data_IF_357159798229
#
_entry.id   IF_357159798229
#
_cell.length_a   1.000
_cell.length_b   1.000
_cell.length_c   1.000
_cell.angle_alpha   90.00
_cell.angle_beta   90.00
_cell.angle_gamma   90.00
#
_symmetry.space_group_name_H-M   'P 1'
#
loop_
_entity.id
_entity.type
_entity.pdbx_description
1 polymer ?
#
# COMPACT_ATOMS: atom_id res chain seq x y z
N UNK A 1 64.30 -1.30 -51.22
CA UNK A 1 63.70 -1.11 -49.94
C UNK A 1 62.30 -1.14 -49.61
N UNK A 2 61.72 -0.17 -50.44
CA UNK A 2 60.48 -0.20 -50.05
C UNK A 2 58.96 -1.29 -49.71
N UNK A 3 59.71 -2.27 -50.57
CA UNK A 3 58.41 -3.24 -50.70
C UNK A 3 58.76 -4.12 -49.30
N UNK A 4 59.84 -4.03 -49.19
CA UNK A 4 59.91 -4.57 -47.68
C UNK A 4 58.94 -4.29 -46.53
N UNK A 5 59.29 -2.51 -46.37
CA UNK A 5 58.38 -1.88 -45.55
C UNK A 5 56.82 -2.37 -45.30
N UNK A 6 56.18 -2.16 -46.62
CA UNK A 6 54.93 -2.69 -46.77
C UNK A 6 54.47 -4.32 -46.44
N UNK A 7 55.40 -5.26 -46.59
CA UNK A 7 55.33 -6.40 -45.74
C UNK A 7 55.37 -6.28 -44.36
N UNK A 8 56.21 -5.80 -44.07
CA UNK A 8 56.11 -5.65 -42.25
C UNK A 8 55.13 -4.56 -41.65
N UNK A 9 54.57 -3.92 -42.69
CA UNK A 9 53.58 -3.12 -42.32
C UNK A 9 52.33 -3.91 -42.44
N UNK A 10 51.82 -4.97 -43.13
CA UNK A 10 50.69 -5.89 -43.06
C UNK A 10 51.13 -7.01 -42.14
N UNK A 11 52.31 -7.57 -41.62
CA UNK A 11 52.77 -8.52 -40.80
C UNK A 11 52.29 -8.07 -39.69
N UNK A 12 52.70 -6.51 -39.04
CA UNK A 12 52.27 -6.00 -38.06
C UNK A 12 51.13 -5.64 -37.66
N UNK A 13 49.91 -5.52 -38.99
CA UNK A 13 48.84 -5.37 -38.57
C UNK A 13 48.09 -6.72 -38.91
N UNK A 14 48.44 -7.56 -39.45
CA UNK A 14 47.96 -9.32 -38.87
C UNK A 14 48.27 -9.64 -37.43
N UNK A 15 49.56 -9.47 -37.15
CA UNK A 15 49.65 -9.87 -35.54
C UNK A 15 48.91 -8.63 -34.49
N UNK A 16 48.96 -7.45 -34.71
CA UNK A 16 47.64 -6.38 -34.50
C UNK A 16 46.11 -6.82 -34.31
N UNK A 17 45.82 -7.76 -35.44
CA UNK A 17 45.21 -8.43 -35.85
C UNK A 17 43.98 -9.95 -35.12
N UNK A 18 45.47 -10.61 -35.11
CA UNK A 18 45.46 -11.25 -34.31
C UNK A 18 45.74 -11.72 -32.25
N UNK A 19 45.51 -10.30 -31.91
CA UNK A 19 46.04 -9.52 -30.62
C UNK A 19 44.65 -9.21 -30.38
N UNK A 20 43.53 -9.07 -31.12
CA UNK A 20 41.98 -8.50 -30.64
C UNK A 20 40.98 -9.77 -30.40
N UNK A 21 41.57 -11.12 -30.30
CA UNK A 21 40.28 -11.50 -29.48
C UNK A 21 41.09 -11.70 -27.79
N UNK A 22 40.97 -11.16 -27.25
CA UNK A 22 41.13 -10.40 -25.99
C UNK A 22 39.58 -10.66 -25.71
N UNK A 23 39.31 -11.52 -24.79
CA UNK A 23 38.05 -11.17 -23.71
C UNK A 23 37.57 -9.89 -23.59
N UNK A 24 36.23 -10.30 -23.38
CA UNK A 24 35.47 -8.97 -23.37
C UNK A 24 36.00 -8.25 -21.57
N UNK A 25 36.75 -7.20 -21.24
CA UNK A 25 37.34 -7.51 -20.08
C UNK A 25 36.48 -6.99 -19.14
N UNK A 26 34.72 -6.80 -19.91
CA UNK A 26 33.86 -6.06 -19.24
C UNK A 26 32.81 -7.34 -18.52
N UNK A 27 32.80 -9.02 -19.05
CA UNK A 27 31.85 -9.72 -18.38
C UNK A 27 32.33 -11.01 -17.79
N UNK A 28 32.66 -11.36 -16.66
CA UNK A 28 32.17 -12.34 -16.04
C UNK A 28 31.75 -13.41 -15.78
N UNK A 29 32.28 -14.44 -16.40
CA UNK A 29 31.37 -15.68 -16.91
C UNK A 29 31.17 -16.26 -15.08
N UNK A 30 30.65 -16.67 -14.64
CA UNK A 30 30.07 -17.84 -13.35
C UNK A 30 29.02 -18.60 -13.89
N UNK A 31 29.85 -19.85 -13.26
CA UNK A 31 29.16 -21.20 -13.38
C UNK A 31 27.81 -21.55 -11.99
N UNK A 32 26.80 -21.15 -11.80
CA UNK A 32 25.79 -21.42 -10.98
C UNK A 32 25.76 -23.14 -10.98
N UNK A 33 26.09 -24.27 -10.41
CA UNK A 33 25.86 -25.01 -10.48
C UNK A 33 24.63 -26.17 -8.84
N UNK A 34 23.99 -26.33 -9.12
CA UNK A 34 22.82 -26.74 -8.22
C UNK A 34 22.85 -28.10 -7.90
N UNK A 35 22.05 -28.92 -6.47
CA UNK A 35 22.59 -29.96 -6.55
C UNK A 35 21.53 -30.73 -6.77
N UNK A 36 20.30 -29.92 -6.77
CA UNK A 36 18.58 -30.27 -6.84
C UNK A 36 18.22 -29.63 -8.29
N UNK A 37 17.21 -30.06 -8.37
CA UNK A 37 16.27 -29.41 -9.86
C UNK A 37 15.65 -27.91 -9.16
N UNK A 38 15.48 -26.86 -9.91
CA UNK A 38 14.12 -25.47 -9.59
C UNK A 38 13.09 -25.80 -9.20
N UNK A 39 12.66 -27.26 -9.27
CA UNK A 39 11.24 -27.08 -8.85
C UNK A 39 11.29 -26.81 -7.59
N UNK A 40 12.67 -27.39 -6.22
CA UNK A 40 12.68 -27.78 -5.37
C UNK A 40 13.04 -26.16 -4.52
N UNK A 41 11.79 -25.46 -3.90
CA UNK A 41 11.83 -24.33 -3.34
C UNK A 41 13.10 -23.75 -2.32
N UNK A 42 13.96 -24.61 -1.99
CA UNK A 42 15.07 -24.56 -1.47
C UNK A 42 16.29 -24.12 -2.86
N UNK A 43 16.13 -25.09 -3.78
CA UNK A 43 16.75 -24.74 -4.63
C UNK A 43 16.71 -23.24 -5.73
N UNK A 44 15.61 -22.87 -5.65
CA UNK A 44 15.02 -21.99 -6.13
C UNK A 44 14.87 -20.35 -5.37
N UNK A 45 15.20 -20.66 -4.11
CA UNK A 45 15.32 -19.69 -3.35
C UNK A 45 16.64 -19.13 -3.22
N UNK A 46 17.79 -19.85 -3.20
CA UNK A 46 19.27 -20.01 -3.50
C UNK A 46 19.71 -19.28 -4.84
N UNK A 47 19.19 -19.91 -5.73
CA UNK A 47 19.61 -19.34 -7.30
C UNK A 47 18.82 -17.87 -7.40
N UNK A 48 18.06 -17.64 -6.83
CA UNK A 48 17.11 -16.39 -7.29
C UNK A 48 18.07 -14.97 -6.55
N UNK A 49 18.51 -15.92 -5.69
CA UNK A 49 19.23 -14.73 -4.72
C UNK A 49 20.46 -15.05 -5.06
N UNK A 50 21.36 -15.76 -5.86
CA UNK A 50 22.68 -15.45 -6.10
C UNK A 50 22.28 -15.07 -7.74
N UNK A 51 21.35 -14.74 -8.82
CA UNK A 51 21.34 -13.88 -9.88
C UNK A 51 20.73 -12.93 -9.13
N UNK A 52 20.09 -12.33 -8.44
CA UNK A 52 19.85 -10.77 -8.13
C UNK A 52 20.82 -10.01 -7.69
N UNK A 53 21.72 -10.76 -6.84
CA UNK A 53 23.07 -10.57 -6.16
C UNK A 53 24.25 -10.10 -7.35
N UNK A 54 23.94 -11.28 -8.25
CA UNK A 54 25.40 -10.88 -9.07
C UNK A 54 25.00 -10.13 -10.28
N UNK A 55 24.27 -10.06 -10.94
CA UNK A 55 23.08 -9.38 -11.95
C UNK A 55 23.04 -7.87 -11.45
N UNK A 56 22.75 -7.82 -10.02
CA UNK A 56 22.33 -6.04 -9.20
C UNK A 56 23.95 -5.60 -9.01
N UNK A 57 25.00 -6.17 -9.61
CA UNK A 57 26.85 -5.65 -9.39
C UNK A 57 26.72 -4.86 -10.62
N UNK A 58 27.64 -4.15 -10.68
CA UNK A 58 28.54 -3.06 -11.66
C UNK A 58 29.62 -4.15 -12.41
N UNK A 59 29.87 -5.44 -11.56
CA UNK A 59 30.72 -5.95 -12.46
C UNK A 59 30.49 -6.57 -13.80
N UNK A 60 29.34 -6.89 -14.22
CA UNK A 60 29.09 -7.60 -15.90
C UNK A 60 29.07 -8.93 -15.36
N UNK A 61 28.14 -9.21 -15.05
CA UNK A 61 27.60 -11.18 -14.93
C UNK A 61 27.23 -11.63 -15.60
N UNK A 62 27.99 -12.78 -16.37
CA UNK A 62 26.95 -13.78 -17.14
C UNK A 62 26.99 -15.06 -16.64
N UNK A 63 25.99 -15.32 -16.35
CA UNK A 63 25.63 -16.22 -15.50
C UNK A 63 24.69 -17.68 -16.10
N UNK A 64 25.63 -18.69 -16.13
CA UNK A 64 25.17 -20.13 -16.55
C UNK A 64 24.68 -20.47 -15.15
N UNK A 65 24.08 -21.75 -15.78
CA UNK A 65 22.84 -22.48 -14.62
C UNK A 65 23.13 -23.67 -14.96
N UNK A 66 23.16 -24.95 -14.29
CA UNK A 66 23.22 -26.40 -14.40
C UNK A 66 22.84 -26.96 -13.44
N UNK A 67 21.64 -28.26 -12.90
CA UNK A 67 21.13 -28.83 -12.20
C UNK A 67 21.43 -30.30 -12.06
N UNK A 68 21.76 -30.59 -11.20
CA UNK A 68 22.21 -32.24 -11.41
C UNK A 68 21.51 -33.02 -10.83
N UNK A 69 20.46 -32.83 -10.40
CA UNK A 69 19.01 -33.35 -9.99
C UNK A 69 19.00 -34.00 -9.66
N UNK A 70 19.88 -34.17 -8.14
CA UNK A 70 20.72 -35.27 -7.07
C UNK A 70 19.33 -36.30 -6.67
N UNK A 71 18.56 -35.38 -5.95
CA UNK A 71 17.40 -36.18 -5.11
C UNK A 71 16.46 -36.61 -6.34
N UNK A 72 15.97 -36.29 -7.55
CA UNK A 72 15.74 -37.29 -8.32
C UNK A 72 15.88 -38.74 -9.09
N UNK A 73 17.54 -38.17 -9.06
CA UNK A 73 18.49 -39.05 -10.11
C UNK A 73 19.69 -39.47 -9.30
N UNK A 74 19.54 -40.00 -8.03
CA UNK A 74 20.72 -40.08 -7.60
C UNK A 74 22.13 -41.15 -7.71
N UNK A 75 22.76 -40.95 -9.30
CA UNK A 75 23.50 -42.23 -9.65
C UNK A 75 24.69 -41.48 -10.30
N UNK A 76 25.71 -42.49 -10.39
CA UNK A 76 27.03 -42.17 -10.60
C UNK A 76 26.85 -42.47 -12.36
N UNK A 77 26.43 -42.44 -13.32
CA UNK A 77 25.97 -42.64 -14.58
C UNK A 77 25.31 -41.48 -15.11
N UNK A 78 24.40 -40.51 -14.23
CA UNK A 78 23.96 -39.29 -14.51
C UNK A 78 25.10 -38.40 -14.29
N UNK A 79 25.39 -38.25 -13.17
CA UNK A 79 26.21 -37.52 -12.97
C UNK A 79 28.00 -37.74 -13.68
N UNK A 80 27.84 -38.57 -14.46
CA UNK A 80 28.81 -38.54 -15.56
C UNK A 80 28.51 -37.89 -16.82
N UNK A 81 27.29 -38.20 -16.98
CA UNK A 81 26.36 -37.87 -18.45
C UNK A 81 26.62 -36.38 -18.27
N UNK A 82 26.05 -35.35 -17.03
CA UNK A 82 26.24 -33.98 -16.72
C UNK A 82 27.62 -33.46 -16.38
N UNK A 83 28.59 -34.24 -16.69
CA UNK A 83 29.93 -33.62 -16.90
C UNK A 83 30.08 -34.00 -18.22
N UNK A 84 29.94 -34.49 -19.48
CA UNK A 84 30.05 -34.67 -20.79
C UNK A 84 29.38 -33.58 -21.01
N UNK A 85 28.30 -33.71 -20.74
CA UNK A 85 26.94 -32.22 -20.66
C UNK A 85 27.89 -31.39 -20.83
N UNK A 86 28.59 -30.76 -19.30
CA UNK A 86 29.05 -29.40 -18.99
C UNK A 86 30.80 -29.10 -20.06
N UNK A 87 31.21 -30.56 -20.12
CA UNK A 87 32.25 -30.12 -21.16
C UNK A 87 32.27 -30.00 -22.18
N UNK A 88 30.79 -30.46 -23.18
CA UNK A 88 30.42 -30.03 -24.28
C UNK A 88 29.95 -28.52 -24.30
N UNK A 89 29.38 -28.05 -23.41
CA UNK A 89 28.67 -26.86 -23.39
C UNK A 89 29.67 -25.95 -23.37
N UNK A 90 30.40 -25.73 -22.53
CA UNK A 90 32.02 -24.88 -21.72
C UNK A 90 32.64 -25.03 -22.25
N UNK A 91 33.35 -25.52 -23.53
CA UNK A 91 34.85 -25.96 -24.10
C UNK A 91 35.08 -24.63 -24.39
N UNK A 92 34.36 -23.53 -24.83
CA UNK A 92 34.98 -22.28 -24.95
C UNK A 92 34.99 -21.41 -24.02
N UNK A 93 34.40 -21.81 -22.60
CA UNK A 93 34.22 -20.85 -21.76
C UNK A 93 35.02 -20.66 -20.75
N UNK A 94 35.44 -19.45 -20.14
CA UNK A 94 36.33 -19.04 -18.95
C UNK A 94 35.50 -18.95 -17.89
N UNK A 95 35.22 -19.67 -16.86
CA UNK A 95 34.19 -19.37 -15.78
C UNK A 95 35.71 -18.50 -14.56
N UNK A 96 35.14 -17.16 -14.30
CA UNK A 96 35.66 -16.43 -12.85
C UNK A 96 35.55 -17.00 -11.71
N UNK A 97 33.93 -17.79 -11.43
CA UNK A 97 33.67 -18.50 -10.44
C UNK A 97 32.82 -19.61 -10.95
N UNK A 98 32.99 -20.59 -9.63
CA UNK A 98 32.22 -21.83 -9.81
C UNK A 98 31.31 -21.32 -8.26
N UNK A 99 29.58 -21.32 -8.39
CA UNK A 99 28.99 -21.25 -7.53
C UNK A 99 28.24 -22.85 -7.31
N UNK A 100 28.51 -23.04 -6.00
CA UNK A 100 27.59 -24.87 -5.93
C UNK A 100 26.45 -24.16 -4.67
N UNK A 101 25.52 -25.16 -5.08
CA UNK A 101 24.41 -24.77 -3.90
C UNK A 101 24.45 -26.77 -3.44
N UNK A 102 24.78 -26.99 -1.79
CA UNK A 102 24.17 -28.35 -1.43
C UNK A 102 25.57 -29.03 -2.13
N UNK A 103 25.81 -30.41 -0.84
CA UNK A 103 26.55 -31.18 -0.78
C UNK A 103 26.83 -31.82 -2.28
N UNK A 104 25.93 -32.51 -2.94
CA UNK A 104 25.98 -33.44 -4.23
C UNK A 104 26.71 -31.73 -5.60
N UNK A 105 26.66 -31.07 -5.66
CA UNK A 105 27.12 -29.75 -6.85
C UNK A 105 28.50 -29.58 -5.94
N UNK A 106 28.69 -29.40 -4.36
CA UNK A 106 30.25 -29.29 -4.37
C UNK A 106 30.89 -30.56 -4.53
N UNK A 107 30.72 -31.64 -4.18
CA UNK A 107 31.38 -32.84 -4.30
C UNK A 107 31.66 -33.32 -5.70
N UNK A 108 30.39 -32.71 -6.25
CA UNK A 108 30.61 -33.27 -8.08
C UNK A 108 31.64 -31.75 -8.59
N UNK A 109 31.65 -30.47 -8.37
CA UNK A 109 32.74 -29.84 -8.67
C UNK A 109 34.50 -30.16 -8.16
N UNK A 110 34.51 -30.46 -7.06
CA UNK A 110 35.71 -30.81 -6.34
C UNK A 110 36.03 -32.38 -7.06
N UNK A 111 35.59 -33.42 -6.92
CA UNK A 111 35.99 -34.35 -7.95
C UNK A 111 36.46 -34.24 -9.44
N UNK A 112 35.48 -32.85 -10.01
CA UNK A 112 35.61 -32.86 -11.65
C UNK A 112 36.86 -31.87 -11.34
N UNK A 113 37.15 -31.27 -10.61
CA UNK A 113 37.81 -29.66 -10.55
C UNK A 113 38.97 -29.72 -12.31
N UNK A 114 40.36 -30.97 -11.94
CA UNK A 114 41.05 -31.15 -12.42
C UNK A 114 40.45 -30.42 -14.11
N UNK A 115 39.58 -31.11 -14.09
CA UNK A 115 39.18 -31.83 -15.32
C UNK A 115 38.19 -30.45 -16.33
N UNK A 116 37.46 -29.75 -15.22
CA UNK A 116 35.96 -28.97 -16.01
C UNK A 116 36.70 -27.54 -15.54
N UNK A 117 36.96 -27.38 -13.92
CA UNK A 117 37.31 -26.19 -13.42
C UNK A 117 38.67 -25.78 -12.64
N UNK A 118 40.12 -26.20 -13.77
CA UNK A 118 41.19 -25.78 -12.83
C UNK A 118 41.88 -24.57 -12.57
N UNK A 119 41.99 -24.33 -11.67
CA UNK A 119 42.58 -23.16 -10.59
C UNK A 119 41.02 -21.98 -10.52
N UNK A 120 39.66 -22.68 -11.00
CA UNK A 120 38.66 -21.47 -11.12
C UNK A 120 38.34 -22.02 -9.29
N UNK A 121 37.83 -20.46 -9.15
CA UNK A 121 37.93 -20.58 -7.51
C UNK A 121 36.18 -21.09 -7.34
N UNK A 122 35.88 -21.84 -6.65
CA UNK A 122 34.41 -22.38 -5.88
C UNK A 122 33.73 -21.73 -5.05
N UNK A 123 33.10 -21.47 -5.01
CA UNK A 123 32.16 -20.94 -3.70
C UNK A 123 30.64 -21.64 -3.38
N UNK A 124 30.73 -22.19 -2.46
CA UNK A 124 29.85 -22.86 -2.10
C UNK A 124 28.90 -22.33 -1.34
N UNK A 125 26.87 -23.16 -1.22
CA UNK A 125 26.18 -22.11 0.28
C UNK A 125 25.31 -23.78 0.35
N UNK A 126 24.85 -24.01 1.78
CA UNK A 126 23.93 -24.83 1.84
C UNK A 126 24.70 -26.19 2.23
N UNK A 127 25.69 -25.89 2.52
CA UNK A 127 26.70 -27.42 2.78
C UNK A 127 26.66 -27.67 3.96
N UNK A 128 26.09 -28.77 4.29
CA UNK A 128 25.30 -29.70 5.40
C UNK A 128 26.82 -30.49 6.25
N UNK A 129 27.09 -30.92 7.31
CA UNK A 129 28.00 -31.13 7.61
C UNK A 129 29.79 -30.86 7.29
N UNK A 130 29.86 -29.16 7.41
CA UNK A 130 31.10 -29.02 6.76
C UNK A 130 31.99 -29.49 8.12
N UNK A 131 33.32 -30.07 7.53
CA UNK A 131 34.24 -30.42 8.05
C UNK A 131 35.80 -30.19 7.06
N UNK A 132 36.51 -29.33 8.28
CA UNK A 132 37.73 -28.65 7.57
C UNK A 132 39.04 -29.84 7.54
N UNK A 133 38.66 -30.45 7.95
CA UNK A 133 39.47 -31.99 7.59
C UNK A 133 38.97 -32.67 6.25
N UNK A 134 37.91 -32.86 5.98
CA UNK A 134 37.25 -33.48 5.24
C UNK A 134 37.35 -32.26 4.08
N UNK A 135 37.27 -31.46 3.34
CA UNK A 135 37.30 -30.65 2.72
C UNK A 135 38.50 -28.98 2.63
N UNK A 136 38.68 -29.01 3.90
CA UNK A 136 39.84 -27.76 4.00
C UNK A 136 41.10 -27.98 3.52
N UNK A 137 41.60 -29.33 2.74
CA UNK A 137 42.58 -28.96 1.93
C UNK A 137 42.46 -28.40 0.50
N UNK A 138 41.62 -28.44 0.11
CA UNK A 138 41.13 -27.53 -1.06
C UNK A 138 41.69 -26.07 -1.44
N UNK A 139 43.19 -25.89 -2.28
CA UNK A 139 42.98 -24.12 -2.11
C UNK A 139 42.44 -24.01 -3.09
N UNK A 140 41.63 -22.46 -2.97
CA UNK A 140 40.59 -22.01 -3.64
C UNK A 140 39.13 -22.07 -3.58
N UNK A 141 38.71 -22.58 -2.70
CA UNK A 141 37.61 -23.01 -2.38
C UNK A 141 36.95 -22.03 -1.02
N UNK A 142 36.41 -21.78 -1.07
CA UNK A 142 35.26 -20.67 0.40
C UNK A 142 33.66 -21.03 0.17
N UNK A 143 33.17 -20.75 1.08
CA UNK A 143 31.14 -20.59 0.89
C UNK A 143 31.20 -20.37 2.43
N UNK A 144 29.49 -20.50 2.22
CA UNK A 144 28.79 -21.02 3.53
C UNK A 144 28.36 -22.00 4.26
N UNK A 145 28.85 -22.77 4.76
CA UNK A 145 28.35 -23.74 5.28
C UNK A 145 27.08 -23.83 6.36
N UNK A 146 26.21 -24.50 6.37
CA UNK A 146 24.96 -25.41 6.73
C UNK A 146 25.07 -24.88 8.48
N UNK A 147 24.34 -24.48 9.07
CA UNK A 147 24.82 -24.66 10.81
C UNK A 147 23.23 -24.28 11.28
N UNK A 148 22.70 -26.03 11.58
CA UNK A 148 21.51 -26.08 12.00
C UNK A 148 21.81 -25.92 13.62
N UNK A 149 20.74 -24.81 13.90
CA UNK A 149 20.89 -24.34 15.54
C UNK A 149 19.09 -25.06 15.68
N UNK A 150 19.16 -26.21 16.27
CA UNK A 150 17.99 -26.60 16.92
C UNK A 150 17.71 -26.56 18.01
N UNK A 151 18.33 -25.76 19.21
CA UNK A 151 18.66 -25.84 20.38
C UNK A 151 17.47 -24.48 20.80
N UNK A 152 18.19 -23.04 19.92
CA UNK A 152 17.20 -21.97 20.03
C UNK A 152 15.58 -22.38 19.89
N UNK A 153 15.12 -22.75 18.85
CA UNK A 153 13.81 -23.26 18.21
C UNK A 153 12.93 -24.43 19.29
N UNK A 154 14.06 -25.28 19.86
CA UNK A 154 13.13 -26.19 20.20
C UNK A 154 13.00 -25.52 21.94
N UNK A 155 14.43 -25.07 22.74
CA UNK A 155 13.90 -24.11 23.68
C UNK A 155 12.85 -23.28 23.88
N UNK A 156 11.92 -22.22 22.59
CA UNK A 156 10.87 -21.51 22.88
C UNK A 156 10.13 -22.66 22.68
N UNK A 157 10.18 -23.60 21.90
CA UNK A 157 9.06 -24.36 21.61
C UNK A 157 8.70 -24.92 22.80
N UNK A 158 9.50 -25.65 23.86
CA UNK A 158 9.20 -26.06 25.43
C UNK A 158 8.38 -25.35 26.29
N UNK A 159 9.24 -23.62 25.96
CA UNK A 159 8.28 -22.96 27.04
C UNK A 159 7.18 -22.17 26.73
N UNK A 160 7.30 -22.11 25.13
CA UNK A 160 5.49 -22.14 24.34
C UNK A 160 4.53 -23.03 25.11
N UNK A 161 4.74 -24.01 25.13
CA UNK A 161 4.25 -25.45 25.28
C UNK A 161 4.68 -26.08 26.81
N UNK A 162 4.98 -25.72 27.92
CA UNK A 162 5.29 -26.32 29.22
C UNK A 162 4.46 -27.60 29.38
N UNK A 163 3.34 -28.13 29.39
CA UNK A 163 3.23 -29.47 28.86
C UNK A 163 3.20 -30.32 27.97
N UNK A 164 4.58 -30.15 27.60
CA UNK A 164 4.67 -31.18 26.79
C UNK A 164 5.81 -32.18 27.19
N UNK A 165 5.54 -33.69 27.00
CA UNK A 165 5.86 -34.40 27.53
C UNK A 165 6.61 -35.22 26.59
N UNK A 166 6.44 -34.98 25.36
CA UNK A 166 7.31 -36.03 24.04
C UNK A 166 7.14 -34.78 23.12
N UNK A 167 8.78 -35.42 22.32
CA UNK A 167 9.11 -34.45 21.06
C UNK A 167 9.17 -35.23 19.70
N UNK A 168 8.79 -34.76 18.63
CA UNK A 168 8.47 -36.06 17.37
C UNK A 168 9.42 -35.38 16.95
N UNK A 169 11.04 -35.55 16.55
CA UNK A 169 11.78 -35.19 15.80
C UNK A 169 11.75 -35.57 14.45
N UNK A 170 11.45 -35.10 12.93
CA UNK A 170 11.50 -35.54 11.97
C UNK A 170 12.08 -35.17 11.04
N UNK A 171 13.03 -36.13 10.77
CA UNK A 171 13.95 -36.21 9.77
C UNK A 171 14.00 -37.47 8.75
N UNK A 172 13.91 -37.27 7.55
CA UNK A 172 13.91 -38.21 6.41
C UNK A 172 15.20 -39.32 6.63
N UNK A 173 14.85 -40.42 5.83
CA UNK A 173 16.08 -41.51 5.49
C UNK A 173 16.87 -40.85 4.38
N UNK A 174 16.97 -39.93 3.90
CA UNK A 174 18.30 -39.40 2.84
C UNK A 174 19.36 -39.23 3.79
N UNK A 175 20.32 -38.87 2.51
CA UNK A 175 22.13 -38.88 2.90
C UNK A 175 21.93 -37.01 3.70
N UNK A 176 20.93 -36.03 3.32
CA UNK A 176 20.84 -34.98 3.94
C UNK A 176 19.86 -34.68 5.36
N UNK A 177 18.96 -36.05 5.11
CA UNK A 177 18.42 -36.04 6.45
C UNK A 177 19.05 -36.85 7.54
N UNK A 178 20.14 -37.28 7.19
CA UNK A 178 20.75 -37.79 8.52
C UNK A 178 21.68 -37.49 8.53
N UNK A 179 22.88 -36.51 7.88
CA UNK A 179 23.71 -35.16 8.44
C UNK A 179 22.77 -34.03 9.45
N UNK A 180 21.63 -33.91 8.99
CA UNK A 180 20.70 -33.15 9.82
C UNK A 180 20.24 -33.30 10.76
N UNK A 181 20.50 -34.84 10.99
CA UNK A 181 19.65 -35.57 11.81
C UNK A 181 20.78 -35.52 13.11
N UNK A 182 22.10 -35.80 12.64
CA UNK A 182 23.15 -36.02 13.85
C UNK A 182 23.34 -34.44 14.31
N UNK A 183 23.61 -33.29 13.21
CA UNK A 183 23.51 -31.92 14.02
C UNK A 183 22.07 -31.28 14.87
N UNK A 184 21.10 -31.49 14.68
CA UNK A 184 20.30 -31.52 15.54
C UNK A 184 20.24 -32.49 16.87
N UNK A 185 20.70 -33.53 16.53
CA UNK A 185 20.98 -34.20 17.90
C UNK A 185 21.88 -33.71 18.75
N UNK A 186 23.18 -33.03 18.29
CA UNK A 186 24.22 -32.63 18.89
C UNK A 186 23.38 -31.36 19.49
N UNK A 187 23.08 -30.71 19.03
CA UNK A 187 22.22 -29.24 19.16
C UNK A 187 21.16 -29.22 20.10
N UNK A 188 20.45 -30.28 20.26
CA UNK A 188 19.76 -30.89 21.60
C UNK A 188 19.90 -31.45 22.76
N UNK A 189 21.28 -31.88 22.65
CA UNK A 189 21.87 -32.74 23.68
C UNK A 189 21.76 -31.80 24.89
N UNK A 190 21.81 -30.63 24.67
CA UNK A 190 22.18 -29.31 26.60
C UNK A 190 20.20 -29.81 26.96
N UNK A 191 19.66 -30.36 25.98
CA UNK A 191 17.93 -30.52 26.37
C UNK A 191 17.67 -31.63 27.15
N UNK A 192 18.07 -32.47 26.77
CA UNK A 192 17.98 -33.88 26.70
C UNK A 192 17.51 -34.65 28.24
N UNK A 193 17.29 -33.44 29.04
CA UNK A 193 16.60 -33.85 30.48
C UNK A 193 15.54 -34.01 30.46
N UNK A 194 14.46 -33.10 29.77
CA UNK A 194 13.15 -33.77 30.20
C UNK A 194 12.59 -32.56 28.86
N UNK A 195 11.97 -33.02 27.80
CA UNK A 195 10.69 -33.96 27.46
C UNK A 195 11.63 -35.22 26.50
N UNK A 196 11.13 -36.46 26.58
CA UNK A 196 11.18 -37.16 25.45
C UNK A 196 11.33 -37.18 24.07
N UNK A 197 12.76 -37.03 23.59
CA UNK A 197 12.79 -36.79 22.39
C UNK A 197 12.76 -38.61 21.57
N UNK A 198 11.94 -38.31 20.30
CA UNK A 198 12.08 -39.71 19.78
C UNK A 198 12.43 -39.10 18.19
N UNK A 199 13.15 -39.87 17.29
CA UNK A 199 13.52 -39.12 15.79
C UNK A 199 12.77 -40.38 15.21
N UNK A 200 12.11 -39.65 13.90
CA UNK A 200 11.05 -40.52 13.20
C UNK A 200 11.28 -39.77 11.94
N UNK A 201 10.73 -40.29 10.81
CA UNK A 201 11.17 -39.79 8.95
C UNK A 201 11.08 -41.19 8.57
N UNK A 202 11.19 -42.55 9.17
CA UNK A 202 11.51 -43.39 8.04
C UNK A 202 10.76 -44.39 7.48
N UNK A 203 9.47 -43.65 7.16
CA UNK A 203 8.17 -43.82 6.93
C UNK A 203 7.60 -43.41 5.92
N UNK A 204 6.73 -43.92 4.96
CA UNK A 204 6.15 -43.13 3.78
C UNK A 204 5.37 -41.97 4.30
N UNK A 205 5.10 -40.98 3.48
CA UNK A 205 3.82 -39.86 3.93
C UNK A 205 2.94 -40.31 4.35
N UNK A 206 2.33 -41.36 4.12
CA UNK A 206 0.88 -41.94 4.66
C UNK A 206 0.90 -42.43 6.07
N UNK A 207 2.02 -43.40 6.47
CA UNK A 207 2.35 -43.80 7.68
C UNK A 207 2.43 -42.90 8.75
N UNK A 208 3.35 -41.87 8.06
CA UNK A 208 4.03 -40.97 9.34
C UNK A 208 2.57 -40.00 9.73
N UNK A 209 1.58 -39.53 8.52
CA UNK A 209 0.63 -38.80 8.82
C UNK A 209 -0.29 -39.54 9.76
N UNK A 210 -0.09 -40.70 9.55
CA UNK A 210 -1.47 -42.09 10.91
C UNK A 210 -0.53 -41.96 12.25
N UNK A 211 0.96 -41.82 11.87
CA UNK A 211 1.44 -42.19 13.05
C UNK A 211 1.42 -40.86 14.42
N UNK A 212 1.42 -39.88 13.10
CA UNK A 212 1.28 -38.58 14.20
C UNK A 212 -0.27 -38.21 14.56
N UNK A 213 -1.09 -38.77 14.05
CA UNK A 213 -2.75 -38.48 14.25
C UNK A 213 -2.83 -39.47 15.79
N UNK A 214 -1.90 -40.77 15.70
CA UNK A 214 -2.32 -41.17 16.85
C UNK A 214 -1.55 -40.79 18.28
N UNK A 215 -0.76 -39.53 17.90
CA UNK A 215 0.24 -38.78 19.45
C UNK A 215 -1.17 -38.02 20.06
N UNK A 216 -0.64 -38.01 21.71
CA UNK A 216 -1.51 -37.51 22.45
C UNK A 216 -1.56 -35.75 22.29
N UNK A 217 -2.03 -34.88 22.95
CA UNK A 217 -1.94 -33.42 22.98
C UNK A 217 -0.41 -32.96 23.38
N UNK A 218 -0.09 -33.41 24.13
CA UNK A 218 0.91 -33.42 24.60
C UNK A 218 2.36 -33.34 23.89
N UNK A 219 2.08 -34.09 22.83
CA UNK A 219 3.32 -34.55 21.57
C UNK A 219 3.54 -33.02 20.79
N UNK A 220 4.68 -32.80 21.18
CA UNK A 220 5.09 -31.53 20.13
C UNK A 220 5.82 -32.22 19.11
N UNK A 221 5.39 -31.71 17.79
CA UNK A 221 5.94 -31.77 15.97
C UNK A 221 7.04 -30.90 16.14
N UNK A 222 8.24 -31.55 15.88
CA UNK A 222 9.62 -30.64 15.13
C UNK A 222 10.17 -31.28 14.17
N UNK A 223 9.87 -30.70 12.99
CA UNK A 223 9.92 -30.95 11.87
C UNK A 223 11.24 -29.83 11.73
N UNK A 224 12.21 -30.92 11.46
CA UNK A 224 13.62 -30.58 10.95
C UNK A 224 14.05 -30.73 9.55
N UNK A 225 13.70 -31.97 8.78
CA UNK A 225 13.51 -32.17 7.56
C UNK A 225 12.61 -33.37 6.91
N UNK A 226 11.82 -33.13 6.40
CA UNK A 226 10.91 -34.20 5.45
C UNK A 226 10.89 -33.89 4.23
N UNK A 227 11.91 -34.41 3.06
CA UNK A 227 11.85 -34.13 1.69
C UNK A 227 11.58 -35.23 0.65
N UNK A 228 11.82 -36.77 1.18
CA UNK A 228 11.29 -37.79 0.67
C UNK A 228 11.46 -38.77 1.68
N UNK A 229 10.44 -39.37 0.84
CA UNK A 229 9.68 -40.72 1.89
C UNK A 229 10.25 -41.86 1.74
N UNK A 230 9.82 -43.46 1.98
CA UNK A 230 10.08 -44.98 1.65
C UNK A 230 9.63 -44.80 0.52
N UNK A 231 8.77 -44.45 -0.31
CA UNK A 231 7.91 -44.80 -1.60
C UNK A 231 8.36 -44.34 -2.71
N UNK A 232 9.48 -43.58 -2.23
CA UNK A 232 10.16 -43.05 -3.47
C UNK A 232 9.16 -41.29 -4.02
N UNK A 233 8.40 -41.08 -3.24
CA UNK A 233 7.92 -39.84 -3.14
C UNK A 233 8.65 -38.37 -2.88
N UNK A 234 9.25 -37.49 -3.68
CA UNK A 234 9.67 -36.09 -3.55
C UNK A 234 8.66 -35.05 -2.79
N UNK A 235 8.94 -34.47 -1.93
CA UNK A 235 7.77 -33.14 -1.40
C UNK A 235 8.82 -32.47 -1.32
N UNK A 236 8.41 -31.47 -1.65
CA UNK A 236 9.28 -29.88 -1.34
C UNK A 236 9.07 -29.21 0.46
N UNK A 237 9.51 -28.63 0.80
CA UNK A 237 9.66 -28.41 2.37
C UNK A 237 8.79 -27.78 2.81
N UNK A 238 7.64 -27.20 1.71
CA UNK A 238 6.37 -26.49 1.95
C UNK A 238 5.05 -27.70 2.16
N UNK A 239 5.51 -29.02 1.37
CA UNK A 239 4.28 -30.08 1.06
C UNK A 239 4.08 -30.51 2.55
N UNK A 240 5.05 -31.31 3.30
CA UNK A 240 4.78 -31.92 4.42
C UNK A 240 4.12 -31.41 5.26
N UNK A 241 4.18 -29.73 6.04
CA UNK A 241 3.51 -29.23 6.58
C UNK A 241 2.56 -28.96 6.22
N UNK A 242 2.20 -28.52 4.92
CA UNK A 242 0.61 -28.15 4.61
C UNK A 242 -0.21 -29.50 4.64
N UNK A 243 0.17 -30.93 4.33
CA UNK A 243 -0.74 -32.03 4.82
C UNK A 243 -0.81 -31.66 6.00
N UNK A 244 0.36 -31.81 7.35
CA UNK A 244 -0.08 -31.75 8.02
C UNK A 244 -1.06 -30.58 8.66
N UNK A 245 -0.97 -29.37 8.18
CA UNK A 245 -1.94 -28.66 8.40
C UNK A 245 -3.28 -28.45 8.46
N UNK A 246 -4.09 -29.94 7.40
CA UNK A 246 -5.26 -30.38 6.43
C UNK A 246 -5.62 -31.64 7.47
N UNK A 247 -4.53 -32.01 8.14
CA UNK A 247 -4.92 -33.40 9.18
C UNK A 247 -5.88 -32.76 10.11
N UNK A 248 -6.29 -33.96 11.16
CA UNK A 248 -6.97 -33.78 12.16
C UNK A 248 -6.01 -33.62 13.53
N UNK A 249 -4.70 -33.10 13.06
CA UNK A 249 -3.66 -33.05 14.30
C UNK A 249 -3.74 -31.87 14.64
N UNK A 250 -3.97 -31.79 15.87
CA UNK A 250 -3.61 -30.76 17.35
C UNK A 250 -2.49 -29.93 17.70
N UNK A 251 -1.16 -31.25 17.18
CA UNK A 251 -0.20 -30.99 17.97
C UNK A 251 0.69 -29.42 16.95
N UNK A 252 1.32 -28.95 17.73
CA UNK A 252 2.05 -27.60 17.36
C UNK A 252 2.93 -28.01 16.24
N UNK A 253 3.27 -27.65 15.20
CA UNK A 253 4.13 -27.83 14.42
C UNK A 253 5.80 -26.48 14.09
N UNK A 254 6.40 -27.04 15.02
CA UNK A 254 7.97 -25.79 14.77
C UNK A 254 8.80 -26.68 13.91
N UNK A 255 9.65 -25.92 13.32
CA UNK A 255 10.55 -25.88 11.72
C UNK A 255 11.79 -24.84 12.10
N UNK A 256 12.63 -25.85 11.18
CA UNK A 256 13.95 -25.19 11.01
C UNK A 256 14.05 -24.25 9.54
N UNK A 257 13.44 -24.65 8.78
CA UNK A 257 13.79 -23.49 7.51
C UNK A 257 12.34 -22.93 7.33
N UNK A 258 12.65 -21.74 6.33
CA UNK A 258 11.78 -20.75 6.32
C UNK A 258 10.96 -20.94 5.17
N UNK A 259 11.45 -22.29 4.52
CA UNK A 259 10.19 -22.64 3.35
C UNK A 259 8.97 -23.10 3.78
N UNK A 260 9.24 -24.00 4.36
CA UNK A 260 7.75 -24.10 5.50
C UNK A 260 6.64 -23.17 5.76
N UNK A 261 7.32 -22.17 6.43
CA UNK A 261 6.42 -20.77 7.02
C UNK A 261 4.99 -20.56 6.18
N UNK A 262 4.04 -20.65 6.70
CA UNK A 262 3.11 -19.95 5.31
C UNK A 262 2.13 -21.49 5.69
N UNK A 263 2.80 -22.63 5.85
CA UNK A 263 2.02 -23.69 5.23
C UNK A 263 1.79 -24.76 6.98
N UNK A 264 1.15 -23.51 7.61
CA UNK A 264 0.68 -24.63 8.93
C UNK A 264 1.56 -24.42 10.28
N UNK A 265 2.91 -24.39 9.94
CA UNK A 265 3.98 -24.63 11.07
C UNK A 265 3.81 -23.08 11.95
N UNK A 266 4.29 -22.95 13.37
CA UNK A 266 4.23 -21.91 14.11
C UNK A 266 5.83 -21.32 13.76
N UNK A 267 7.02 -21.83 13.04
CA UNK A 267 7.72 -21.29 12.96
C UNK A 267 8.94 -21.60 13.60
N UNK A 268 10.64 -20.55 13.93
CA UNK A 268 11.81 -21.09 14.92
C UNK A 268 12.52 -20.29 14.47
N UNK A 269 14.03 -20.67 14.98
CA UNK A 269 15.09 -19.85 14.09
C UNK A 269 15.11 -20.32 13.01
N UNK A 270 14.66 -19.56 11.52
CA UNK A 270 14.50 -20.27 10.32
C UNK A 270 15.73 -20.57 9.50
N UNK A 271 16.12 -21.16 9.16
CA UNK A 271 16.97 -20.79 8.03
C UNK A 271 16.71 -21.14 6.53
N UNK A 272 16.78 -19.79 5.52
CA UNK A 272 16.28 -19.70 4.07
C UNK A 272 17.34 -19.90 3.30
N UNK A 273 17.14 -20.09 2.15
CA UNK A 273 17.49 -20.78 0.99
C UNK A 273 17.89 -19.48 0.25
N UNK A 274 17.18 -18.06 0.39
CA UNK A 274 17.51 -16.69 -0.14
C UNK A 274 18.43 -15.87 0.48
N UNK A 275 19.23 -16.45 2.03
CA UNK A 275 20.28 -15.84 2.74
C UNK A 275 21.27 -16.51 2.45
N UNK A 276 21.15 -17.81 1.99
CA UNK A 276 22.76 -18.94 1.74
C UNK A 276 22.69 -18.37 0.30
N UNK A 277 22.07 -18.45 -0.46
CA UNK A 277 22.23 -17.63 -1.95
C UNK A 277 23.01 -16.39 -1.88
N UNK A 278 22.08 -15.21 -1.33
CA UNK A 278 22.75 -13.95 -1.17
C UNK A 278 24.47 -13.75 -0.84
N UNK A 279 24.57 -14.82 0.22
CA UNK A 279 26.08 -14.48 1.27
C UNK A 279 26.86 -15.02 -0.09
N UNK A 280 26.33 -16.05 -0.74
CA UNK A 280 27.79 -17.24 -1.30
C UNK A 280 27.86 -16.30 -2.70
N UNK A 281 27.06 -15.40 -3.42
CA UNK A 281 27.11 -14.41 -3.88
C UNK A 281 27.52 -13.20 -3.83
N UNK A 282 27.50 -12.82 -2.02
CA UNK A 282 28.54 -11.58 -2.35
C UNK A 282 30.19 -11.97 -2.01
N UNK A 283 30.40 -13.47 -1.62
CA UNK A 283 31.38 -13.86 -1.47
C UNK A 283 31.96 -13.96 -2.80
N UNK A 284 30.89 -14.70 -4.00
CA UNK A 284 31.57 -14.22 -5.33
C UNK A 284 31.57 -13.43 -5.46
N UNK A 285 31.11 -12.09 -5.88
CA UNK A 285 31.49 -10.98 -6.12
C UNK A 285 32.83 -10.10 -5.49
N UNK A 286 33.31 -10.51 -4.22
CA UNK A 286 34.66 -10.28 -3.95
C UNK A 286 36.08 -10.67 -4.25
N UNK A 287 35.70 -12.47 -5.07
CA UNK A 287 36.47 -12.92 -5.57
C UNK A 287 36.51 -11.83 -6.96
N UNK A 288 35.64 -12.00 -7.80
CA UNK A 288 35.50 -11.40 -8.71
C UNK A 288 35.82 -9.81 -9.08
N UNK A 289 36.04 -9.44 -7.85
CA UNK A 289 36.75 -7.75 -7.35
C UNK A 289 38.33 -8.01 -7.21
N UNK A 290 38.88 -9.18 -7.49
CA UNK A 290 40.38 -9.45 -7.06
C UNK A 290 40.71 -9.86 -5.78
N UNK A 291 39.51 -9.94 -4.64
CA UNK A 291 39.82 -10.70 -3.61
C UNK A 291 40.75 -12.59 -3.97
N UNK A 292 41.40 -12.73 -3.31
CA UNK A 292 41.79 -14.17 -3.44
C UNK A 292 40.86 -15.41 -2.67
N UNK A 293 40.19 -16.16 -3.56
CA UNK A 293 39.23 -17.20 -2.96
C UNK A 293 39.94 -17.89 -1.40
N UNK A 294 41.39 -18.09 -1.39
CA UNK A 294 42.31 -18.61 -0.45
C UNK A 294 42.19 -17.93 0.63
N UNK A 295 41.96 -16.38 0.89
CA UNK A 295 42.06 -15.52 1.71
C UNK A 295 40.67 -15.28 2.36
N UNK A 296 39.61 -15.76 1.97
CA UNK A 296 38.30 -15.88 2.40
C UNK A 296 37.66 -17.24 2.83
N UNK A 297 37.71 -17.03 4.50
CA UNK A 297 37.74 -18.09 5.26
C UNK A 297 35.86 -18.36 5.01
N UNK A 298 36.00 -19.95 5.30
CA UNK A 298 34.29 -20.65 5.49
C UNK A 298 33.76 -19.86 6.23
N UNK A 299 32.76 -19.37 6.03
CA UNK A 299 32.02 -18.90 7.00
C UNK A 299 30.64 -20.05 7.65
N UNK A 300 30.66 -20.10 8.67
CA UNK A 300 29.94 -21.18 9.46
C UNK A 300 28.82 -20.23 10.39
N UNK A 301 28.19 -18.88 9.66
CA UNK A 301 27.47 -18.46 10.15
C UNK A 301 25.98 -18.73 10.38
N UNK A 302 24.94 -18.66 11.58
CA UNK A 302 23.71 -19.08 11.70
C UNK A 302 23.20 -18.40 10.63
N UNK A 303 22.60 -18.92 9.16
CA UNK A 303 22.06 -17.65 8.41
C UNK A 303 20.29 -17.78 8.58
N UNK A 304 20.16 -17.55 9.69
CA UNK A 304 18.79 -18.16 10.46
C UNK A 304 18.42 -17.06 10.67
N UNK A 305 16.71 -16.75 10.93
CA UNK A 305 16.19 -15.18 11.62
C UNK A 305 14.73 -16.60 12.56
N UNK A 306 14.48 -15.18 13.24
CA UNK A 306 13.82 -15.71 14.02
C UNK A 306 12.00 -15.07 13.39
N UNK A 307 11.37 -15.98 12.56
CA UNK A 307 10.35 -16.19 12.03
C UNK A 307 9.34 -17.15 12.54
N UNK A 308 7.41 -16.47 12.38
CA UNK A 308 6.86 -16.85 13.02
C UNK A 308 5.35 -16.74 12.06
N UNK A 309 4.56 -17.45 12.36
CA UNK A 309 3.62 -17.39 11.38
C UNK A 309 2.28 -16.90 12.48
N UNK A 310 1.68 -15.68 12.07
CA UNK A 310 0.58 -14.71 13.07
C UNK A 310 -0.82 -15.82 13.39
N UNK A 311 -0.69 -16.35 12.62
CA UNK A 311 -2.49 -17.46 12.49
C UNK A 311 -2.39 -18.65 13.45
N UNK A 312 -0.76 -19.23 13.61
CA UNK A 312 -0.73 -20.04 13.79
C UNK A 312 -0.40 -19.62 15.79
N UNK A 313 0.38 -18.42 15.90
CA UNK A 313 0.32 -18.25 17.33
C UNK A 313 -0.69 -17.98 17.84
N UNK A 314 -1.91 -17.26 16.74
CA UNK A 314 -3.20 -16.99 17.65
C UNK A 314 -3.63 -18.65 17.77
N UNK A 315 -4.01 -19.47 17.00
CA UNK A 315 -4.15 -20.87 16.95
C UNK A 315 -3.65 -21.72 18.26
N UNK A 316 -2.70 -21.67 18.73
CA UNK A 316 -2.23 -22.11 20.00
C UNK A 316 -2.17 -21.11 20.87
N UNK A 317 -2.53 -19.95 20.95
CA UNK A 317 -2.37 -18.91 22.23
C UNK A 317 -1.21 -18.72 22.40
N UNK A 318 -0.29 -18.81 21.77
CA UNK A 318 1.49 -17.99 22.01
C UNK A 318 1.39 -16.74 21.97
N UNK A 319 1.84 -15.73 23.29
CA UNK A 319 1.76 -14.67 23.53
C UNK A 319 2.85 -14.16 22.76
N UNK A 320 2.72 -13.24 21.84
CA UNK A 320 4.04 -12.56 20.99
C UNK A 320 5.19 -12.36 22.26
N UNK A 321 4.99 -11.43 23.48
CA UNK A 321 5.84 -11.70 24.38
C UNK A 321 6.60 -12.50 24.92
N UNK A 322 6.79 -13.65 24.54
CA UNK A 322 7.00 -14.81 25.02
C UNK A 322 8.50 -15.09 23.90
N UNK A 323 8.56 -14.28 22.13
CA UNK A 323 8.95 -14.61 21.12
C UNK A 323 10.09 -13.06 21.13
N UNK A 324 11.47 -14.47 20.72
CA UNK A 324 12.73 -13.00 20.97
C UNK A 324 12.81 -11.57 20.32
N UNK A 325 13.55 -10.88 20.55
CA UNK A 325 13.17 -9.23 20.18
C UNK A 325 12.86 -8.87 18.49
N UNK A 326 14.12 -9.85 18.16
CA UNK A 326 14.31 -9.83 16.70
C UNK A 326 13.34 -10.94 16.17
N UNK A 327 12.16 -10.88 16.32
CA UNK A 327 11.61 -11.87 16.00
C UNK A 327 10.62 -10.88 14.51
N UNK A 328 10.48 -11.86 13.85
CA UNK A 328 9.53 -11.15 12.47
C UNK A 328 8.23 -12.03 11.98
N UNK A 329 7.71 -11.70 12.67
CA UNK A 329 5.82 -11.98 12.41
C UNK A 329 5.18 -11.76 10.74
N UNK A 330 5.16 -12.98 10.18
CA UNK A 330 4.93 -12.91 8.90
C UNK A 330 3.38 -13.45 8.90
N UNK A 331 2.58 -13.41 7.94
CA UNK A 331 1.16 -13.90 7.33
C UNK A 331 -0.04 -13.49 8.73
N UNK A 332 0.16 -12.19 9.42
CA UNK A 332 -1.18 -11.10 9.83
C UNK A 332 -2.31 -11.59 8.98
N UNK A 333 -3.80 -11.77 9.55
CA UNK A 333 -4.67 -11.20 8.41
C UNK A 333 -4.36 -9.61 8.25
N UNK A 334 -4.96 -9.43 7.24
CA UNK A 334 -5.20 -7.92 6.68
C UNK A 334 -5.85 -7.40 7.88
N UNK A 335 -5.36 -6.31 8.46
CA UNK A 335 -6.19 -5.45 9.13
C UNK A 335 -7.84 -5.01 8.90
N UNK A 336 -8.55 -4.75 9.78
CA UNK A 336 -9.85 -4.14 9.06
C UNK A 336 -9.60 -2.77 8.00
N UNK A 337 -8.93 -2.08 8.20
CA UNK A 337 -8.49 -0.53 6.82
C UNK A 337 -7.81 -1.42 5.59
N UNK A 338 -6.85 -2.88 5.64
CA UNK A 338 -6.49 -2.86 4.51
C UNK A 338 -7.41 -3.71 4.05
N UNK A 339 -8.22 -4.45 4.45
CA UNK A 339 -9.62 -5.23 3.97
C UNK A 339 -10.57 -4.52 3.64
N UNK A 340 -10.76 -3.04 3.91
CA UNK A 340 -11.56 -2.14 3.46
C UNK A 340 -11.46 -1.00 3.26
N UNK A 341 -9.75 -0.89 2.94
CA UNK A 341 -9.00 -0.19 1.85
C UNK A 341 -10.05 1.00 1.11
N UNK A 342 -10.57 0.45 0.17
CA UNK A 342 -11.45 0.58 -1.48
C UNK A 342 -12.94 1.41 -0.80
N UNK A 343 -13.60 0.71 0.52
CA UNK A 343 -14.70 1.48 1.45
C UNK A 343 -14.48 2.35 2.21
N UNK A 344 -13.21 2.74 3.02
CA UNK A 344 -12.94 3.29 3.58
C UNK A 344 -13.00 4.72 3.18
N UNK A 345 -12.37 4.85 1.96
CA UNK A 345 -11.76 5.63 1.29
C UNK A 345 -12.85 6.18 0.21
N UNK A 346 -13.64 5.49 -0.28
CA UNK A 346 -14.86 5.54 -1.45
C UNK A 346 -15.97 6.32 -0.08
N UNK A 347 -16.10 5.82 1.26
CA UNK A 347 -17.17 6.93 1.71
C UNK A 347 -16.55 8.09 2.43
N UNK A 348 -15.08 8.13 2.61
CA UNK A 348 -14.57 9.25 2.43
C UNK A 348 -14.92 10.69 1.52
N UNK A 349 -14.61 9.71 0.25
CA UNK A 349 -15.00 10.47 -1.02
C UNK A 349 -16.42 10.86 -1.19
N UNK A 350 -17.35 9.91 -0.69
CA UNK A 350 -18.64 10.68 -0.97
C UNK A 350 -19.18 11.46 -0.19
N UNK A 351 -18.13 11.34 1.37
CA UNK A 351 -18.59 13.01 2.43
C UNK A 351 -18.35 14.14 1.86
N UNK A 352 -16.88 13.96 1.40
CA UNK A 352 -16.33 14.84 0.70
C UNK A 352 -17.65 15.61 -0.53
N UNK A 353 -17.44 14.94 -1.17
CA UNK A 353 -18.27 15.25 -2.48
C UNK A 353 -19.92 16.13 -2.07
N UNK A 354 -20.38 15.30 -1.05
CA UNK A 354 -21.46 15.22 -0.16
C UNK A 354 -21.45 17.24 0.64
N UNK A 355 -20.57 17.42 1.07
CA UNK A 355 -19.62 18.54 1.63
C UNK A 355 -20.11 19.82 0.15
N UNK A 356 -19.45 19.34 -0.26
CA UNK A 356 -19.00 20.59 -1.44
C UNK A 356 -20.10 20.55 -2.17
N UNK A 357 -21.51 19.60 -2.29
CA UNK A 357 -22.22 19.75 -3.13
C UNK A 357 -23.50 20.60 -1.52
N UNK A 358 -23.33 20.22 -0.90
CA UNK A 358 -24.32 21.01 0.93
C UNK A 358 -23.91 22.54 0.43
N UNK A 359 -22.13 22.80 0.27
CA UNK A 359 -21.88 24.12 0.44
C UNK A 359 -22.26 25.20 -0.78
N UNK A 360 -22.37 24.77 -1.93
CA UNK A 360 -22.63 24.81 -3.49
C UNK A 360 -24.22 25.10 -3.24
N UNK A 361 -24.87 24.49 -2.92
CA UNK A 361 -26.07 24.38 -2.80
C UNK A 361 -26.98 25.53 -1.47
N UNK A 362 -26.32 25.83 -0.47
CA UNK A 362 -26.28 27.17 -0.01
C UNK A 362 -25.44 28.36 -0.23
N UNK A 363 -24.55 28.46 -0.95
CA UNK A 363 -24.30 29.66 -1.96
C UNK A 363 -25.16 29.95 -3.10
N UNK A 364 -25.85 29.02 -3.28
CA UNK A 364 -26.71 29.25 -4.67
C UNK A 364 -28.15 29.82 -4.07
N UNK A 365 -28.99 29.06 -2.88
CA UNK A 365 -29.67 29.61 -1.84
C UNK A 365 -29.42 31.12 -2.03
N UNK A 366 -28.51 31.17 -1.13
CA UNK A 366 -27.94 32.57 -0.84
C UNK A 366 -28.48 33.50 -2.08
N UNK A 367 -27.48 33.51 -2.82
CA UNK A 367 -27.62 34.00 -4.43
C UNK A 367 -29.36 34.17 -5.10
N UNK A 368 -30.01 32.94 -4.66
CA UNK A 368 -31.50 33.29 -5.31
C UNK A 368 -32.09 33.90 -4.16
N UNK A 369 -31.80 33.89 -2.61
CA UNK A 369 -32.70 34.67 -1.88
C UNK A 369 -32.59 36.43 -1.85
N UNK A 370 -30.97 36.75 -2.47
CA UNK A 370 -30.16 38.03 -2.18
C UNK A 370 -30.82 38.42 -3.90
N UNK A 371 -31.18 37.99 -4.90
CA UNK A 371 -31.68 38.41 -5.88
C UNK A 371 -33.96 38.53 -5.51
N UNK A 372 -34.03 37.86 -4.94
CA UNK A 372 -35.66 38.03 -4.35
C UNK A 372 -35.51 39.29 -3.46
N UNK A 373 -34.94 39.59 -2.77
CA UNK A 373 -34.55 40.17 -1.50
C UNK A 373 -34.74 41.90 -1.97
N UNK A 374 -33.80 41.70 -3.47
CA UNK A 374 -33.10 42.89 -4.28
C UNK A 374 -34.23 43.40 -4.89
N UNK A 375 -35.07 42.36 -5.34
CA UNK A 375 -36.31 42.56 -6.60
C UNK A 375 -37.48 43.53 -5.50
N UNK A 376 -37.97 42.84 -4.35
CA UNK A 376 -39.14 43.06 -3.82
C UNK A 376 -38.30 44.45 -3.37
N UNK A 377 -37.12 44.89 -2.36
CA UNK A 377 -36.52 46.28 -2.19
C UNK A 377 -36.91 47.31 -3.34
N UNK A 378 -36.53 47.42 -4.99
CA UNK A 378 -36.41 48.04 -5.95
C UNK A 378 -37.89 47.93 -6.08
N UNK A 379 -39.06 47.27 -6.16
CA UNK A 379 -41.14 46.99 -6.04
C UNK A 379 -41.13 48.28 -4.80
N UNK A 380 -41.21 47.95 -3.52
CA UNK A 380 -40.96 48.85 -2.24
C UNK A 380 -40.71 50.20 -2.47
N UNK A 381 -39.78 50.10 -2.97
CA UNK A 381 -39.34 51.67 -3.39
C UNK A 381 -39.40 52.26 -4.66
N UNK A 382 -40.25 51.57 -5.39
CA UNK A 382 -40.67 52.27 -6.48
C UNK A 382 -42.60 52.43 -5.89
N UNK A 383 -42.93 51.97 -4.79
CA UNK A 383 -44.41 52.05 -4.15
C UNK A 383 -44.49 53.52 -3.35
N UNK A 384 -43.13 53.57 -2.68
CA UNK A 384 -43.07 54.84 -1.92
C UNK A 384 -42.58 55.81 -2.66
N UNK A 385 -42.25 55.88 -3.60
CA UNK A 385 -41.58 57.06 -4.45
C UNK A 385 -43.04 57.23 -5.41
N UNK A 386 -44.07 56.08 -5.48
CA UNK A 386 -45.37 56.63 -6.33
C UNK A 386 -46.02 57.32 -5.44
N UNK A 387 -46.35 56.68 -3.94
CA UNK A 387 -46.88 57.72 -2.91
C UNK A 387 -46.80 58.95 -2.55
N UNK A 388 -45.24 58.95 -2.25
CA UNK A 388 -44.54 60.27 -2.33
C UNK A 388 -45.60 61.20 -3.49
N UNK A 389 -45.18 60.60 -4.55
CA UNK A 389 -46.02 61.75 -5.67
C UNK A 389 -46.85 62.14 -5.58
N UNK A 390 -47.99 60.70 -5.24
CA UNK A 390 -49.22 61.01 -5.17
C UNK A 390 -49.54 62.12 -4.36
N UNK A 391 -48.84 62.26 -3.14
CA UNK A 391 -49.20 63.40 -1.83
C UNK A 391 -48.64 64.30 -2.18
N UNK A 392 -48.05 64.43 -2.85
CA UNK A 392 -47.17 66.00 -3.78
C UNK A 392 -48.34 66.28 -4.59
N UNK A 393 -48.82 65.89 -5.72
CA UNK A 393 -49.86 65.90 -6.80
C UNK A 393 -51.55 66.61 -6.11
N UNK A 394 -51.73 65.73 -5.23
CA UNK A 394 -52.89 66.32 -4.03
C UNK A 394 -52.87 67.50 -3.47
N UNK A 395 -51.78 67.68 -2.64
CA UNK A 395 -51.22 68.66 -2.60
C UNK A 395 -51.52 70.25 -3.77
N UNK A 396 -50.85 69.85 -4.64
CA UNK A 396 -51.21 70.68 -5.90
C UNK A 396 -52.33 70.85 -6.25
N UNK A 397 -53.05 70.00 -6.32
CA UNK A 397 -54.30 70.01 -6.72
C UNK A 397 -55.39 70.49 -6.01
N UNK A 398 -55.07 70.58 -4.92
CA UNK A 398 -56.12 71.32 -3.16
C UNK A 398 -55.33 72.98 -3.44
N UNK A 399 -54.14 73.22 -3.46
CA UNK A 399 -53.97 74.51 -3.95
C UNK A 399 -54.74 75.54 -4.64
N UNK A 400 -54.40 74.37 -6.17
CA UNK A 400 -55.00 75.21 -7.45
C UNK A 400 -57.01 75.54 -7.18
N UNK A 401 -57.30 74.00 -6.39
CA UNK A 401 -58.79 74.11 -5.82
C UNK A 401 -58.98 75.49 -5.21
N UNK A 402 -58.27 75.82 -4.35
CA UNK A 402 -58.17 76.69 -3.12
C UNK A 402 -58.03 78.18 -3.80
N UNK A 403 -56.90 78.10 -5.22
CA UNK A 403 -57.10 79.23 -5.89
C UNK A 403 -58.28 80.02 -6.60
N UNK A 404 -59.27 78.58 -7.51
CA UNK A 404 -60.12 78.98 -8.56
C UNK A 404 -61.99 79.12 -7.42
N UNK A 405 -61.76 78.82 -6.49
CA UNK A 405 -62.55 79.40 -5.16
C UNK A 405 -62.64 81.00 -4.94
N UNK A 406 -61.37 81.36 -4.85
CA UNK A 406 -61.29 82.92 -4.44
C UNK A 406 -61.35 83.69 -5.72
N UNK A 407 -61.52 83.60 -7.29
CA UNK A 407 -61.84 83.92 -8.12
C UNK A 407 -63.46 84.18 -8.82
N UNK A 408 -64.27 83.30 -8.23
CA UNK A 408 -65.93 83.72 -8.00
C UNK A 408 -66.77 84.69 -7.48
N UNK A 409 -65.78 85.62 -7.01
CA UNK A 409 -66.44 86.88 -6.15
C UNK A 409 -67.42 87.78 -6.58
N UNK A 410 -67.05 88.18 -8.02
CA UNK A 410 -67.47 89.61 -8.59
C UNK A 410 -68.89 89.45 -8.97
N UNK A 411 -69.65 90.30 -7.85
CA UNK A 411 -71.08 90.05 -8.26
C UNK A 411 -70.92 91.53 -8.98
N UNK A 412 -72.17 91.58 -10.13
CA UNK A 412 -71.94 92.51 -11.21
C UNK A 412 -73.47 93.10 -10.23
N UNK A 413 -73.72 94.45 -9.22
CA UNK A 413 -74.05 95.41 -9.04
C UNK A 413 -74.82 96.45 -9.76
N UNK A 414 -75.77 96.56 -10.34
CA UNK A 414 -76.02 98.21 -10.77
C UNK A 414 -76.09 99.07 -10.08
N UNK A 415 -74.92 100.19 -10.12
CA UNK A 415 -74.65 101.21 -9.43
C UNK A 415 -75.86 101.87 -8.70
N UNK A 416 -77.04 102.23 -10.19
CA UNK A 416 -78.43 103.17 -9.70
C UNK A 416 -79.15 102.65 -8.80
N UNK A 417 -79.90 101.37 -9.03
CA UNK A 417 -81.17 100.36 -8.26
C UNK A 417 -80.49 99.72 -7.57
N UNK A 418 -79.23 99.18 -7.19
CA UNK A 418 -78.59 97.91 -6.74
C UNK A 418 -79.20 96.76 -6.41
N UNK A 419 -79.48 96.45 -8.09
CA UNK A 419 -79.94 94.95 -8.50
C UNK A 419 -78.78 94.55 -8.29
N UNK A 420 -78.88 92.82 -8.25
CA UNK A 420 -77.55 91.81 -9.15
C UNK A 420 -78.01 91.51 -10.56
N UNK A 421 -77.19 91.26 -10.87
CA UNK A 421 -77.35 90.83 -12.52
C UNK A 421 -77.18 89.20 -12.42
N UNK A 422 -78.18 88.54 -12.70
CA UNK A 422 -78.10 86.75 -12.77
C UNK A 422 -77.22 86.59 -14.15
N UNK A 423 -76.35 84.89 -14.42
CA UNK A 423 -75.82 84.50 -14.77
C UNK A 423 -76.73 84.39 -16.11
N UNK A 424 -78.56 84.59 -16.50
CA UNK A 424 -79.07 84.15 -17.52
C UNK A 424 -79.27 86.06 -17.53
N UNK A 425 -78.58 87.04 -17.14
CA UNK A 425 -78.65 88.40 -17.55
C UNK A 425 -80.04 89.15 -16.74
N UNK A 426 -80.50 88.85 -16.13
CA UNK A 426 -82.05 89.26 -15.51
C UNK A 426 -81.49 90.42 -14.36
N UNK A 427 -81.97 91.35 -13.91
CA UNK A 427 -81.73 92.16 -12.84
C UNK A 427 -82.42 91.96 -11.74
N UNK A 428 -81.88 91.36 -10.46
CA UNK A 428 -82.91 91.10 -9.23
C UNK A 428 -82.64 91.36 -8.09
N UNK A 429 -83.97 91.78 -7.05
CA UNK A 429 -82.80 92.38 -5.49
C UNK A 429 -81.97 92.01 -5.47
N UNK A 430 -81.09 92.56 -4.28
CA UNK A 430 -79.56 91.96 -3.78
C UNK A 430 -80.22 90.97 -2.70
N UNK A 431 -81.14 90.85 -2.14
CA UNK A 431 -82.11 90.14 -0.72
C UNK A 431 -81.98 89.14 -1.51
N UNK A 432 -83.10 89.13 -2.86
CA UNK A 432 -83.31 88.19 -3.33
C UNK A 432 -82.23 87.10 -3.57
N UNK A 433 -81.25 87.55 -4.41
CA UNK A 433 -79.99 87.17 -4.99
C UNK A 433 -79.62 86.55 -3.77
N UNK A 434 -79.02 86.83 -2.95
CA UNK A 434 -78.31 86.38 -1.41
C UNK A 434 -79.05 85.48 -0.80
N UNK A 435 -80.45 85.30 -0.92
CA UNK A 435 -81.23 84.41 0.05
C UNK A 435 -81.56 82.89 -1.37
N UNK A 436 -81.41 83.49 -2.79
CA UNK A 436 -81.93 82.16 -3.27
C UNK A 436 -80.29 81.54 -3.67
N UNK A 437 -79.04 82.18 -3.23
CA UNK A 437 -77.55 81.26 -3.07
C UNK A 437 -76.82 81.17 -1.96
N UNK A 438 -77.46 81.52 -1.07
CA UNK A 438 -76.76 81.50 0.55
C UNK A 438 -77.78 81.42 1.61
N UNK A 439 -77.54 80.88 2.82
CA UNK A 439 -78.67 80.67 4.25
C UNK A 439 -78.90 81.71 4.88
N UNK A 440 -78.61 83.34 4.02
CA UNK A 440 -78.85 84.29 4.44
C UNK A 440 -80.18 84.63 4.78
N UNK A 441 -80.89 85.50 5.64
CA UNK A 441 -81.83 86.18 5.88
C UNK A 441 -81.91 87.06 6.00
N UNK A 442 -82.57 88.47 5.63
CA UNK A 442 -83.00 89.36 5.24
C UNK A 442 -83.99 90.23 6.13
N UNK A 443 -83.59 91.32 7.10
CA UNK A 443 -84.55 91.65 7.97
C UNK A 443 -84.71 93.01 7.72
N UNK A 444 -86.09 93.93 7.53
CA UNK A 444 -85.40 95.17 7.02
C UNK A 444 -86.18 96.14 8.28
N UNK A 445 -85.06 97.26 8.10
CA UNK A 445 -85.83 98.27 9.33
C UNK A 445 -84.99 99.33 8.52
N UNK A 446 -85.20 100.88 8.93
CA UNK A 446 -84.66 102.19 8.74
C UNK A 446 -83.85 102.36 9.22
N UNK A 447 -83.14 102.51 8.64
CA UNK A 447 -81.53 103.39 9.30
C UNK A 447 -81.80 104.87 9.97
N UNK A 448 -81.05 105.21 11.17
CA UNK A 448 -81.52 106.86 11.67
C UNK A 448 -81.62 108.03 10.73
N UNK A 449 -80.51 107.56 9.87
CA UNK A 449 -80.49 108.38 8.54
C UNK A 449 -81.53 109.06 7.77
N UNK A 450 -82.36 107.80 7.50
CA UNK A 450 -83.41 107.72 6.59
C UNK A 450 -84.57 107.91 7.54
N UNK A 451 -84.22 107.49 9.03
CA UNK A 451 -85.66 108.45 9.56
C UNK A 451 -85.66 109.61 9.57
N UNK A 452 -84.42 109.96 9.65
CA UNK A 452 -84.43 111.94 9.71
C UNK A 452 -84.82 112.58 8.34
N UNK A 453 -84.53 112.16 7.28
CA UNK A 453 -84.36 112.76 6.12
C UNK A 453 -85.69 112.43 5.75
N UNK A 454 -86.46 111.16 5.71
CA UNK A 454 -87.81 110.87 5.14
C UNK A 454 -89.24 111.07 6.26
N UNK A 455 -89.09 110.57 7.64
CA UNK A 455 -89.86 110.88 8.43
C UNK A 455 -89.43 111.76 9.40
N UNK A 456 -89.08 113.49 9.19
CA UNK A 456 -89.14 113.97 10.58
C UNK A 456 -90.37 114.66 10.75
N UNK A 457 -90.70 114.31 11.82
CA UNK A 457 -91.93 114.66 12.63
C UNK A 457 -92.79 113.54 13.18
N UNK A 458 -92.04 112.35 12.97
CA UNK A 458 -92.65 110.95 13.85
C UNK A 458 -92.04 110.05 14.98
N UNK A 459 -92.94 110.46 15.85
CA UNK A 459 -92.30 111.12 17.10
C UNK A 459 -92.80 108.94 17.78
N UNK A 460 -91.72 108.09 17.53
CA UNK A 460 -92.28 106.45 17.54
C UNK A 460 -92.38 106.45 19.32
N UNK A 461 -93.43 105.60 19.92
CA UNK A 461 -93.93 105.14 21.10
C UNK A 461 -92.75 104.70 21.84
N UNK A 462 -92.59 105.65 23.14
CA UNK A 462 -91.44 104.48 23.85
C UNK A 462 -91.69 103.66 24.87
N UNK A 463 -90.95 102.88 23.61
CA UNK A 463 -90.93 101.04 24.51
C UNK A 463 -89.15 101.08 24.81
#
# INVERSE_FOLDING_TARGET
>A
MRSIWRWLRVALLCMVGLLSWADDPGHHQVLVLHSYHQSYSWTANIHAAMVRALQGSEAGVDIHTEYLDWKHFPTQDMLNRHREMILAKYRNVRFSVVLTSDNAALEFALRQRESLFPGVPIVFSGVNGWRPDLYGKQENVTGIAELVEASGTLALALNAHPGTKKVLVICDGTETGQEIRQDVARSLEPLAQLPEITYIGKESTQDLLQLLLKEPPSTLVFLALFGNDTSGRFLDLWEFPELLSKSAMKAPVWVLYEEALGHGVLGGHLQGGERQGSLAAGLALRIINGEKASSIPVVAVPSVKWLFDDRQLKRFHIDPSLLPRDSEIRFAPPTFYERNRAWVLGSLFLLVVGFIIAVGWTLVLRRIVKQRTDKLREELAGRVRAEAHLEQTVGELQHSLAMVKSLSGLLPICGHCKKVRTDEGYWQGVEQFVTEHSDAQFSHGVCPECVDIYYSGWNPPKA
#
